data_IF_098499230301
#
_entry.id   IF_098499230301
#
_cell.length_a   1.000
_cell.length_b   1.000
_cell.length_c   1.000
_cell.angle_alpha   90.00
_cell.angle_beta   90.00
_cell.angle_gamma   90.00
#
_symmetry.space_group_name_H-M   'P 1'
#
loop_
_entity.id
_entity.type
_entity.pdbx_description
1 polymer ?
#
# COMPACT_ATOMS: atom_id res chain seq x y z
N UNK A 1 -0.43 -29.70 17.66
CA UNK A 1 -0.02 -28.39 18.04
C UNK A 1 0.99 -27.60 17.35
N UNK A 2 1.51 -28.45 16.65
CA UNK A 2 2.61 -27.42 15.57
C UNK A 2 2.09 -26.48 14.63
N UNK A 3 1.26 -26.90 13.70
CA UNK A 3 0.73 -26.02 12.61
C UNK A 3 0.04 -24.75 13.35
N UNK A 4 -0.57 -24.77 14.76
CA UNK A 4 -1.27 -23.32 14.79
C UNK A 4 -0.23 -22.32 15.25
N UNK A 5 0.78 -23.04 16.30
CA UNK A 5 1.73 -22.12 16.27
C UNK A 5 2.67 -21.43 15.30
N UNK A 6 3.14 -22.46 14.15
CA UNK A 6 3.54 -22.29 12.72
C UNK A 6 2.82 -20.85 12.00
N UNK A 7 1.56 -20.85 12.12
CA UNK A 7 0.57 -19.98 11.22
C UNK A 7 0.58 -19.04 11.91
N UNK A 8 0.61 -18.83 13.28
CA UNK A 8 0.86 -17.57 14.12
C UNK A 8 1.77 -17.11 14.32
N UNK A 9 3.14 -17.71 14.05
CA UNK A 9 4.45 -16.94 14.01
C UNK A 9 4.63 -16.39 12.36
N UNK A 10 3.84 -17.10 11.49
CA UNK A 10 3.93 -16.63 10.02
C UNK A 10 3.31 -14.97 9.97
N UNK A 11 2.08 -15.53 11.12
CA UNK A 11 1.31 -13.89 10.92
C UNK A 11 1.93 -12.85 11.71
N UNK A 12 3.18 -13.03 12.27
CA UNK A 12 3.50 -12.25 13.36
C UNK A 12 4.42 -10.94 12.71
N UNK A 13 3.41 -9.75 11.93
CA UNK A 13 4.43 -8.60 11.14
C UNK A 13 4.76 -8.04 12.66
N UNK A 14 6.23 -7.63 13.30
CA UNK A 14 6.56 -6.70 13.91
C UNK A 14 6.79 -5.51 12.87
N UNK A 15 5.57 -4.31 13.01
CA UNK A 15 5.66 -3.06 12.47
C UNK A 15 7.21 -2.03 14.04
N UNK A 16 7.46 -1.49 13.45
CA UNK A 16 8.43 -0.55 13.97
C UNK A 16 8.10 0.97 13.47
N UNK A 17 8.23 1.94 14.37
CA UNK A 17 7.80 3.08 14.53
C UNK A 17 9.04 4.04 15.37
N UNK A 18 9.29 5.16 14.91
CA UNK A 18 10.23 5.98 15.47
C UNK A 18 9.18 7.01 15.45
N UNK A 19 10.39 8.08 16.86
CA UNK A 19 9.62 9.01 17.29
C UNK A 19 9.14 10.20 16.28
N UNK A 20 8.27 10.89 16.10
CA UNK A 20 7.21 12.00 15.26
C UNK A 20 7.07 11.52 14.17
N UNK A 21 6.99 9.71 14.08
CA UNK A 21 6.15 9.01 12.96
C UNK A 21 4.68 9.43 13.19
N UNK A 22 3.90 9.31 11.52
CA UNK A 22 2.73 9.47 11.73
C UNK A 22 1.59 8.43 12.31
N UNK A 23 1.17 7.99 12.65
CA UNK A 23 0.51 6.44 12.91
C UNK A 23 -0.86 6.56 13.19
N UNK A 24 -2.23 5.80 12.33
CA UNK A 24 -3.66 5.45 13.06
C UNK A 24 -3.77 4.59 14.28
N UNK A 25 -4.66 5.05 15.40
CA UNK A 25 -4.67 4.29 16.30
C UNK A 25 -6.41 3.49 16.16
N UNK A 26 -6.01 2.33 16.78
CA UNK A 26 -7.31 1.75 16.40
C UNK A 26 -8.17 1.65 18.42
N UNK A 27 -9.41 1.81 18.38
CA UNK A 27 -9.91 2.24 19.41
C UNK A 27 -11.21 1.35 19.00
N UNK A 28 -11.34 0.11 20.29
CA UNK A 28 -12.99 -0.31 20.00
C UNK A 28 -14.46 0.17 20.59
N UNK A 29 -14.31 1.46 20.26
CA UNK A 29 -15.44 2.29 21.04
C UNK A 29 -16.40 2.84 20.27
N UNK A 30 -17.31 1.88 20.16
CA UNK A 30 -18.55 2.24 18.87
C UNK A 30 -19.26 3.30 19.58
N UNK A 31 -20.04 4.49 18.76
CA UNK A 31 -20.87 5.61 19.42
C UNK A 31 -21.93 4.72 19.43
N UNK A 32 -23.11 5.35 20.54
CA UNK A 32 -24.26 4.35 20.36
C UNK A 32 -25.15 5.26 18.91
N UNK A 33 -25.93 4.38 18.40
CA UNK A 33 -26.73 4.50 16.81
C UNK A 33 -25.95 4.71 15.71
N UNK A 34 -24.76 3.83 15.45
CA UNK A 34 -23.75 3.85 14.51
C UNK A 34 -23.47 2.30 14.46
N UNK A 35 -23.88 1.75 13.04
CA UNK A 35 -23.72 0.14 12.47
C UNK A 35 -21.54 0.54 12.22
N UNK A 36 -21.80 -0.76 13.35
CA UNK A 36 -20.30 -1.26 13.60
C UNK A 36 -19.70 -1.57 11.95
N UNK A 37 -20.45 -1.78 10.89
CA UNK A 37 -20.29 -2.30 9.58
C UNK A 37 -19.10 -1.09 8.63
N UNK A 38 -20.01 0.49 9.26
CA UNK A 38 -19.62 1.28 8.31
C UNK A 38 -18.57 1.92 9.29
N UNK A 39 -18.59 2.00 10.90
CA UNK A 39 -18.05 2.59 11.46
C UNK A 39 -16.38 2.39 11.76
N UNK A 40 -15.45 3.31 10.89
CA UNK A 40 -14.08 3.19 11.01
C UNK A 40 -13.24 3.06 12.72
N UNK A 41 -12.79 2.12 13.39
CA UNK A 41 -12.46 2.46 14.36
C UNK A 41 -10.65 2.91 14.70
N UNK A 42 -10.06 2.90 13.49
CA UNK A 42 -8.85 3.56 13.27
C UNK A 42 -9.02 5.21 13.60
N UNK A 43 -8.36 5.54 14.05
CA UNK A 43 -8.53 7.46 14.53
C UNK A 43 -7.16 8.10 14.23
N UNK A 44 -7.27 9.37 13.89
CA UNK A 44 -6.41 10.24 13.34
C UNK A 44 -4.98 9.95 12.51
N UNK A 45 -4.05 10.84 12.14
CA UNK A 45 -2.49 10.38 12.08
C UNK A 45 -2.41 11.38 13.65
N UNK A 46 -2.07 10.16 14.23
CA UNK A 46 -0.93 10.11 16.20
C UNK A 46 -0.13 10.52 15.51
N UNK A 47 1.33 11.10 16.34
CA UNK A 47 2.39 11.46 16.32
C UNK A 47 2.99 10.71 17.53
N UNK A 48 3.66 9.81 17.15
CA UNK A 48 4.97 8.75 18.19
C UNK A 48 5.81 9.83 18.64
N UNK A 49 5.47 10.05 20.06
CA UNK A 49 5.94 11.01 21.26
C UNK A 49 7.70 10.24 21.46
N UNK A 50 7.56 8.83 22.28
CA UNK A 50 8.92 8.48 22.15
C UNK A 50 8.36 6.72 22.26
N UNK A 51 9.22 5.74 21.76
CA UNK A 51 9.54 4.57 21.82
C UNK A 51 9.42 3.69 24.03
N UNK A 52 8.95 3.26 24.26
CA UNK A 52 9.27 2.24 25.49
C UNK A 52 9.80 1.10 25.29
N UNK A 53 9.69 0.26 24.45
CA UNK A 53 10.08 -1.14 24.11
C UNK A 53 9.62 -1.28 22.84
N UNK A 54 9.84 -2.50 21.96
CA UNK A 54 9.10 -2.93 20.65
C UNK A 54 8.04 -3.13 20.87
N UNK A 55 7.42 -3.50 21.88
CA UNK A 55 5.47 -3.50 21.04
C UNK A 55 4.99 -2.58 21.87
N UNK A 56 5.29 -1.39 22.80
CA UNK A 56 4.86 -0.21 23.81
C UNK A 56 5.61 1.36 23.31
N UNK A 57 4.80 1.66 22.50
CA UNK A 57 4.92 3.01 22.46
C UNK A 57 4.05 4.54 22.56
N UNK A 58 4.43 5.35 23.10
CA UNK A 58 3.76 6.57 23.47
C UNK A 58 3.30 7.60 22.43
N UNK A 59 2.02 7.93 22.11
CA UNK A 59 1.29 8.55 21.80
C UNK A 59 0.73 9.73 21.81
N UNK A 60 0.29 10.55 20.83
CA UNK A 60 -0.86 11.73 21.58
C UNK A 60 -1.82 11.69 21.51
N UNK A 61 -2.36 10.37 21.39
CA UNK A 61 -3.87 9.67 20.63
C UNK A 61 -4.71 10.01 22.02
N UNK A 62 -4.72 10.47 23.47
CA UNK A 62 -5.64 11.28 24.56
C UNK A 62 -6.31 12.03 24.22
N UNK A 63 -7.21 12.29 25.15
CA UNK A 63 -8.47 13.13 25.16
C UNK A 63 -7.59 14.60 25.20
N UNK A 64 -7.43 15.82 24.40
CA UNK A 64 -6.85 17.08 24.40
C UNK A 64 -5.51 16.95 24.55
N UNK A 65 -5.07 15.72 23.22
CA UNK A 65 -3.46 15.28 23.02
C UNK A 65 -2.70 14.82 24.35
N UNK A 66 -3.17 14.29 25.09
CA UNK A 66 -2.18 14.11 26.38
C UNK A 66 -1.83 12.68 26.18
N UNK A 67 -0.86 12.11 26.34
CA UNK A 67 -0.16 11.50 25.70
C UNK A 67 -0.54 10.03 26.42
N UNK A 68 -0.56 8.63 25.89
CA UNK A 68 -1.30 7.47 26.46
C UNK A 68 -0.10 6.68 25.74
N UNK A 69 -0.44 5.81 26.45
CA UNK A 69 0.75 4.05 26.29
C UNK A 69 -0.09 3.07 25.23
N UNK A 70 0.54 3.23 24.40
CA UNK A 70 -0.81 2.51 22.87
C UNK A 70 0.38 1.12 22.85
N UNK A 71 -0.19 -0.05 22.32
CA UNK A 71 0.41 -1.54 21.86
C UNK A 71 0.13 -1.50 20.53
N UNK A 72 1.72 -2.01 19.77
CA UNK A 72 1.90 -1.85 18.64
C UNK A 72 0.84 -2.78 17.75
N UNK A 73 0.51 -3.24 18.04
CA UNK A 73 -0.86 -4.24 17.20
C UNK A 73 -2.11 -2.97 17.02
N UNK A 74 -2.37 -2.08 17.76
CA UNK A 74 -3.12 -1.17 18.16
C UNK A 74 -3.00 0.01 16.93
N UNK A 75 -1.29 0.25 16.15
CA UNK A 75 -0.75 1.12 15.65
C UNK A 75 -1.45 0.47 14.20
N UNK A 76 -0.98 1.79 13.01
CA UNK A 76 -1.15 1.98 11.42
C UNK A 76 -0.17 2.38 10.98
N UNK A 77 0.94 2.51 10.33
CA UNK A 77 1.64 3.30 9.50
C UNK A 77 0.92 3.80 8.68
N UNK A 78 0.60 5.42 8.73
CA UNK A 78 0.31 6.09 7.57
C UNK A 78 1.27 6.15 6.62
N UNK A 79 0.69 5.53 5.21
CA UNK A 79 1.37 5.79 3.76
C UNK A 79 0.93 6.67 3.38
N UNK A 80 2.02 7.64 2.90
CA UNK A 80 1.88 8.75 1.88
C UNK A 80 1.10 8.09 0.69
N UNK A 81 0.35 8.70 0.38
CA UNK A 81 -0.58 8.59 -0.97
C UNK A 81 -0.39 9.64 -1.95
N UNK A 82 0.69 9.45 -2.94
CA UNK A 82 0.83 10.42 -3.86
C UNK A 82 0.42 10.07 -5.37
N UNK A 83 -0.40 10.80 -5.95
CA UNK A 83 -0.80 11.09 -7.44
C UNK A 83 0.68 10.65 -7.99
N UNK A 84 0.78 9.97 -9.14
CA UNK A 84 1.99 10.18 -10.29
C UNK A 84 1.99 11.29 -10.72
N UNK A 85 1.22 12.23 -10.76
CA UNK A 85 1.43 13.45 -11.54
C UNK A 85 1.93 14.66 -10.75
N UNK A 86 1.76 14.24 -8.96
CA UNK A 86 2.50 15.57 -8.38
C UNK A 86 3.69 15.26 -7.77
N UNK A 87 4.35 14.31 -8.36
CA UNK A 87 5.93 14.28 -7.83
C UNK A 87 6.69 15.45 -8.49
N UNK A 88 6.59 15.99 -10.31
CA UNK A 88 7.61 16.50 -10.80
C UNK A 88 7.81 18.35 -9.74
N UNK A 89 7.16 18.14 -9.00
CA UNK A 89 7.17 19.71 -8.65
C UNK A 89 8.03 20.35 -7.55
N UNK A 90 8.51 19.47 -7.12
CA UNK A 90 9.80 19.67 -5.68
C UNK A 90 11.62 19.75 -6.36
N UNK A 91 11.88 19.69 -7.83
CA UNK A 91 13.15 19.95 -7.87
C UNK A 91 13.09 20.70 -9.18
N UNK A 92 13.10 22.02 -9.32
CA UNK A 92 13.28 22.85 -10.44
C UNK A 92 14.05 23.82 -9.69
N UNK A 93 15.19 23.85 -9.47
CA UNK A 93 16.20 25.16 -8.89
C UNK A 93 15.86 26.04 -10.46
N UNK A 94 15.76 27.13 -10.23
CA UNK A 94 15.67 27.77 -11.56
C UNK A 94 17.19 28.42 -11.71
N UNK A 95 17.70 27.61 -12.41
CA UNK A 95 19.05 28.25 -13.59
C UNK A 95 20.08 26.78 -13.86
N UNK A 96 19.19 26.02 -15.17
CA UNK A 96 19.93 26.60 -16.58
C UNK A 96 18.94 26.92 -17.48
N UNK A 97 18.54 27.83 -17.43
CA UNK A 97 18.25 27.80 -18.79
C UNK A 97 19.10 28.75 -19.91
N UNK A 98 19.83 28.24 -20.62
CA UNK A 98 20.81 28.47 -21.75
C UNK A 98 21.70 27.34 -22.41
N UNK A 99 21.17 27.04 -24.10
CA UNK A 99 22.16 26.64 -24.55
C UNK A 99 21.60 24.92 -25.20
N UNK A 100 20.28 25.01 -26.60
CA UNK A 100 20.90 23.95 -27.65
C UNK A 100 19.95 23.22 -27.86
N UNK A 101 18.51 22.95 -28.46
CA UNK A 101 18.62 23.09 -29.93
C UNK A 101 19.49 22.32 -30.79
N UNK A 102 18.73 20.99 -30.98
CA UNK A 102 19.25 20.11 -31.74
C UNK A 102 17.68 19.47 -32.02
N UNK A 103 17.08 19.25 -32.93
CA UNK A 103 15.70 18.78 -34.03
C UNK A 103 16.72 16.94 -33.47
N UNK A 104 15.29 16.33 -33.45
CA UNK A 104 14.50 15.26 -34.42
C UNK A 104 13.94 15.02 -33.72
N UNK A 105 12.69 14.09 -34.65
CA UNK A 105 11.32 14.09 -34.73
C UNK A 105 10.97 12.33 -34.18
N UNK A 106 10.07 12.39 -33.75
CA UNK A 106 8.76 11.27 -34.19
C UNK A 106 7.86 10.85 -33.14
N UNK A 107 6.65 10.87 -33.34
CA UNK A 107 5.78 10.72 -31.86
C UNK A 107 4.97 9.75 -32.92
N UNK A 108 5.12 8.30 -32.37
CA UNK A 108 4.04 7.14 -32.98
C UNK A 108 3.70 6.32 -31.68
N UNK A 109 2.22 7.19 -31.06
CA UNK A 109 1.35 6.15 -30.26
C UNK A 109 0.42 5.20 -31.57
N UNK A 110 0.87 3.76 -30.71
CA UNK A 110 -0.06 2.70 -31.59
C UNK A 110 -1.54 2.95 -30.82
N UNK A 111 -2.62 2.92 -31.61
CA UNK A 111 -3.85 2.71 -31.84
C UNK A 111 -3.86 2.11 -32.77
N UNK A 112 -4.82 0.64 -32.08
CA UNK A 112 -5.58 -0.35 -32.84
C UNK A 112 -5.68 -0.83 -34.34
N UNK A 113 -5.08 -1.31 -35.13
CA UNK A 113 -5.44 -2.70 -36.22
C UNK A 113 -4.59 -3.42 -36.19
N UNK A 114 -5.11 -4.56 -36.31
CA UNK A 114 -5.55 -5.67 -36.99
C UNK A 114 -6.20 -6.62 -36.61
N UNK A 115 -7.35 -7.09 -37.36
CA UNK A 115 -8.15 -8.21 -37.56
C UNK A 115 -8.01 -8.99 -38.56
N UNK A 116 -7.25 -10.29 -39.12
CA UNK A 116 -7.20 -11.10 -39.71
C UNK A 116 -6.77 -12.42 -40.02
N UNK A 117 -7.31 -13.45 -39.59
CA UNK A 117 -7.40 -14.83 -40.09
C UNK A 117 -5.53 -15.20 -40.14
N UNK A 118 -5.25 -16.09 -39.37
CA UNK A 118 -4.58 -17.56 -39.75
C UNK A 118 -5.58 -18.91 -39.36
N UNK A 119 -6.07 -19.74 -39.78
CA UNK A 119 -6.82 -21.07 -39.54
C UNK A 119 -6.22 -22.07 -39.06
N UNK A 120 -6.24 -23.46 -38.24
CA UNK A 120 -6.20 -23.92 -37.50
C UNK A 120 -4.67 -25.10 -37.72
N UNK A 121 -4.42 -25.70 -36.86
CA UNK A 121 -3.88 -26.95 -36.65
C UNK A 121 -3.87 -27.75 -35.08
N UNK A 122 -4.68 -28.84 -35.06
CA UNK A 122 -4.64 -29.50 -34.06
C UNK A 122 -4.08 -30.89 -34.07
N UNK A 123 -3.25 -32.08 -33.80
CA UNK A 123 -3.54 -32.68 -32.43
C UNK A 123 -2.84 -33.10 -31.35
N UNK A 124 -2.44 -33.50 -30.44
CA UNK A 124 -3.40 -33.93 -29.02
C UNK A 124 -2.96 -34.20 -27.49
N UNK A 125 -3.28 -33.97 -27.00
CA UNK A 125 -3.30 -34.49 -25.22
C UNK A 125 -2.00 -34.97 -24.62
N UNK A 126 -1.26 -34.15 -23.88
CA UNK A 126 -1.49 -35.03 -22.82
C UNK A 126 -1.98 -34.43 -21.40
N UNK A 127 -2.64 -34.86 -20.51
CA UNK A 127 -3.02 -33.94 -19.62
C UNK A 127 -2.83 -34.82 -18.33
N UNK A 128 -2.25 -33.85 -17.33
CA UNK A 128 -2.08 -34.17 -15.81
C UNK A 128 -2.08 -32.44 -15.57
N UNK A 129 -3.44 -32.53 -15.19
CA UNK A 129 -3.87 -31.17 -14.13
C UNK A 129 -3.84 -31.70 -12.48
N UNK A 130 -2.94 -31.16 -12.25
CA UNK A 130 -2.67 -30.91 -10.54
C UNK A 130 -3.40 -29.45 -10.92
N UNK A 131 -4.63 -29.39 -10.12
CA UNK A 131 -5.68 -28.83 -9.88
C UNK A 131 -4.97 -27.69 -8.46
N UNK A 132 -4.90 -26.25 -9.16
CA UNK A 132 -4.51 -25.28 -8.21
C UNK A 132 -5.63 -24.65 -8.68
N UNK A 133 -6.77 -24.65 -7.37
CA UNK A 133 -8.06 -24.06 -7.21
C UNK A 133 -8.37 -22.98 -7.90
N UNK A 134 -9.40 -22.50 -8.44
CA UNK A 134 -9.69 -21.05 -9.45
C UNK A 134 -9.77 -20.23 -8.86
N UNK A 135 -9.07 -19.24 -8.13
CA UNK A 135 -9.09 -18.17 -7.61
C UNK A 135 -9.39 -17.08 -8.47
N UNK A 136 -10.23 -16.40 -8.84
CA UNK A 136 -10.87 -15.56 -9.80
C UNK A 136 -10.03 -14.28 -9.29
N UNK A 137 -9.25 -13.88 -10.01
CA UNK A 137 -8.06 -12.94 -10.13
C UNK A 137 -8.94 -11.76 -9.93
N UNK A 138 -9.20 -10.49 -9.01
CA UNK A 138 -10.13 -9.51 -9.58
C UNK A 138 -9.18 -8.74 -10.08
N UNK A 139 -9.56 -8.03 -11.38
CA UNK A 139 -8.43 -6.54 -11.70
C UNK A 139 -8.85 -5.42 -11.02
N UNK A 140 -7.26 -4.81 -10.77
CA UNK A 140 -7.33 -3.79 -9.70
C UNK A 140 -7.96 -2.58 -10.13
N UNK A 141 -9.17 -1.81 -9.55
CA UNK A 141 -9.42 -0.89 -10.09
C UNK A 141 -9.08 0.34 -10.90
N UNK A 142 -9.57 1.04 -12.03
CA UNK A 142 -8.81 2.00 -12.82
C UNK A 142 -8.17 3.09 -12.55
N UNK A 143 -9.00 3.16 -10.81
CA UNK A 143 -8.47 4.96 -10.10
C UNK A 143 -7.20 3.80 -9.21
N UNK A 144 -6.56 2.88 -9.30
CA UNK A 144 -5.88 2.93 -8.59
C UNK A 144 -4.32 2.91 -9.46
N UNK A 145 -4.32 3.02 -10.70
CA UNK A 145 -3.43 3.24 -11.59
C UNK A 145 -2.90 4.78 -11.21
N UNK A 146 -3.53 5.76 -10.96
CA UNK A 146 -2.80 6.97 -10.65
C UNK A 146 -1.66 7.11 -9.25
N UNK A 147 -1.90 6.01 -7.97
CA UNK A 147 -2.07 6.04 -7.20
C UNK A 147 -0.26 5.83 -7.00
N UNK A 148 0.88 6.20 -6.58
CA UNK A 148 2.18 5.43 -6.04
C UNK A 148 2.03 5.39 -4.41
N UNK A 149 1.92 4.24 -4.18
CA UNK A 149 2.04 4.01 -2.64
C UNK A 149 3.59 3.55 -2.28
N UNK A 150 4.03 4.87 -1.46
CA UNK A 150 5.63 4.15 -1.13
C UNK A 150 5.75 3.76 0.03
N UNK A 151 5.58 1.85 -0.33
CA UNK A 151 5.51 0.77 0.05
C UNK A 151 7.35 0.52 0.40
N UNK A 152 7.43 1.57 1.57
CA UNK A 152 8.65 0.94 2.25
C UNK A 152 8.44 -0.80 2.82
N UNK A 153 8.88 -1.58 1.87
CA UNK A 153 8.59 -2.99 2.07
C UNK A 153 9.89 -3.46 1.91
N UNK A 154 11.06 -3.51 1.56
CA UNK A 154 11.83 -4.86 1.50
C UNK A 154 11.79 -5.79 2.23
N UNK A 155 11.09 -7.08 1.86
CA UNK A 155 11.22 -8.38 1.96
C UNK A 155 12.23 -9.45 1.68
N UNK A 156 13.32 -9.50 2.88
CA UNK A 156 14.32 -10.64 2.19
C UNK A 156 13.27 -11.96 2.53
N UNK A 157 13.55 -13.18 1.55
CA UNK A 157 13.45 -14.27 1.06
C UNK A 157 13.81 -14.94 2.40
#
# INVERSE_FOLDING_TARGET
MRRQKHYHDLKLSYQNFRKDDEVYVYFPVKKPGMSSKLTSFLKGPFKILDKYGDLIYKNDCGQRRKPQVVHVDRLKKKNKQSLRTEQDNSTFSPLDTINNCAEDDQVETPYLQDIAGHESTLPDEDTQESSSEGHRKRRKPVWMADYVYSTSMFYPF
#
